data_IF_714189432887
#
_entry.id   IF_714189432887
#
_cell.length_a   1.000
_cell.length_b   1.000
_cell.length_c   1.000
_cell.angle_alpha   90.00
_cell.angle_beta   90.00
_cell.angle_gamma   90.00
#
_symmetry.space_group_name_H-M   'P 1'
#
loop_
_entity.id
_entity.type
_entity.pdbx_description
1 polymer ?
#
# COMPACT_ATOMS: atom_id res chain seq x y z
N UNK A 1 29.84 23.14 -36.66
CA UNK A 1 28.95 23.42 -35.82
C UNK A 1 28.36 21.69 -35.54
N UNK A 2 28.12 20.67 -35.02
CA UNK A 2 27.06 19.96 -34.64
C UNK A 2 25.84 20.50 -33.86
N UNK A 3 24.84 20.43 -34.37
CA UNK A 3 24.05 20.62 -33.10
C UNK A 3 23.68 18.99 -32.89
N UNK A 4 23.12 18.42 -31.41
CA UNK A 4 22.75 17.65 -31.07
C UNK A 4 22.56 17.78 -29.24
N UNK A 5 21.46 18.35 -28.80
CA UNK A 5 21.04 18.34 -27.46
C UNK A 5 20.26 16.85 -27.88
N UNK A 6 21.00 15.82 -27.05
CA UNK A 6 20.83 14.44 -26.45
C UNK A 6 21.07 14.30 -25.20
N UNK A 7 21.06 15.45 -24.68
CA UNK A 7 20.63 14.99 -22.92
C UNK A 7 19.50 14.40 -23.17
N UNK A 8 18.74 13.08 -23.28
CA UNK A 8 18.30 12.25 -22.77
C UNK A 8 17.14 12.71 -21.79
N UNK A 9 16.05 12.83 -21.65
CA UNK A 9 15.33 12.94 -20.60
C UNK A 9 15.26 11.85 -19.81
N UNK A 10 16.27 11.54 -18.90
CA UNK A 10 16.10 10.49 -18.37
C UNK A 10 15.15 10.89 -17.20
N UNK A 11 14.56 9.80 -16.89
CA UNK A 11 13.18 10.06 -16.13
C UNK A 11 13.43 10.22 -14.87
N UNK A 12 13.01 11.64 -13.84
CA UNK A 12 13.36 11.81 -12.76
C UNK A 12 13.24 10.45 -11.65
N UNK A 13 14.25 9.73 -11.37
CA UNK A 13 13.79 8.60 -10.58
C UNK A 13 13.30 9.15 -9.33
N UNK A 14 13.47 10.37 -9.20
CA UNK A 14 13.12 10.62 -7.61
C UNK A 14 11.58 11.74 -8.55
N UNK A 15 11.22 11.19 -8.95
CA UNK A 15 9.83 11.98 -9.04
C UNK A 15 8.57 11.18 -8.79
N UNK A 16 7.68 11.81 -7.48
CA UNK A 16 6.61 10.87 -7.50
C UNK A 16 5.90 10.99 -8.63
N UNK A 17 5.28 9.95 -8.78
CA UNK A 17 5.01 9.01 -9.90
C UNK A 17 3.29 10.00 -9.78
N UNK A 18 3.09 11.08 -9.64
CA UNK A 18 1.80 11.91 -9.63
C UNK A 18 0.62 11.97 -10.82
N UNK A 19 1.48 11.78 -11.62
CA UNK A 19 0.05 11.10 -13.06
C UNK A 19 0.03 9.39 -12.68
N UNK A 20 0.67 8.21 -12.31
CA UNK A 20 0.01 7.17 -12.10
C UNK A 20 -1.21 7.21 -11.12
N UNK A 21 -2.20 5.68 -11.59
CA UNK A 21 -3.43 5.62 -11.14
C UNK A 21 -3.58 5.76 -9.45
N UNK A 22 -2.40 4.79 -8.90
CA UNK A 22 -2.44 4.48 -7.69
C UNK A 22 -2.03 5.60 -7.37
N UNK A 23 -1.16 6.57 -7.33
CA UNK A 23 -1.08 7.88 -6.81
C UNK A 23 -2.22 9.10 -6.79
N UNK A 24 -3.07 9.52 -7.87
CA UNK A 24 -3.84 10.06 -8.44
C UNK A 24 -5.43 9.86 -7.42
N UNK A 25 -5.36 8.43 -7.55
CA UNK A 25 -6.65 8.11 -6.84
C UNK A 25 -6.46 7.56 -5.43
N UNK A 26 -5.40 7.50 -4.82
CA UNK A 26 -5.32 7.76 -3.40
C UNK A 26 -6.20 8.49 -2.58
N UNK A 27 -6.74 8.34 -1.45
CA UNK A 27 -7.44 9.13 -0.65
C UNK A 27 -6.78 9.96 0.17
N UNK A 28 -7.03 11.01 0.24
CA UNK A 28 -6.43 11.92 1.47
C UNK A 28 -7.33 11.93 2.74
N UNK A 29 -8.19 11.29 3.09
CA UNK A 29 -9.30 11.25 3.78
C UNK A 29 -9.35 9.77 4.47
N UNK A 30 -8.78 9.29 5.75
CA UNK A 30 -8.86 8.48 6.75
C UNK A 30 -10.87 8.26 6.92
N UNK A 31 -11.64 7.50 6.71
CA UNK A 31 -13.26 7.07 6.85
C UNK A 31 -12.91 6.26 8.03
N UNK A 32 -13.67 6.56 9.40
CA UNK A 32 -13.83 5.58 10.63
C UNK A 32 -14.67 4.06 10.64
N UNK A 33 -13.80 3.72 10.84
CA UNK A 33 -14.72 1.91 10.53
C UNK A 33 -16.43 2.34 11.58
N UNK A 34 -17.23 1.96 11.76
CA UNK A 34 -18.73 1.88 11.56
C UNK A 34 -18.72 1.04 12.87
N UNK A 35 -17.92 0.30 13.35
CA UNK A 35 -18.08 -0.82 14.39
C UNK A 35 -16.83 -1.18 15.04
N UNK A 36 -15.42 -0.82 14.62
CA UNK A 36 -14.50 -1.13 15.49
C UNK A 36 -13.72 0.23 15.64
N UNK A 37 -14.18 0.83 17.07
CA UNK A 37 -13.24 2.23 17.51
C UNK A 37 -11.90 2.17 17.58
N UNK A 38 -11.37 3.12 17.03
CA UNK A 38 -9.88 3.58 16.77
C UNK A 38 -9.32 2.41 15.20
N UNK A 39 -10.36 2.49 14.71
CA UNK A 39 -9.92 1.89 13.30
C UNK A 39 -10.49 2.55 12.25
N UNK A 40 -10.12 2.79 11.09
CA UNK A 40 -9.79 3.78 9.81
C UNK A 40 -9.89 2.96 8.74
N UNK A 41 -10.53 3.50 7.71
CA UNK A 41 -10.43 2.63 6.23
C UNK A 41 -9.54 4.03 5.37
N UNK A 42 -8.28 3.61 4.47
CA UNK A 42 -7.96 4.60 3.44
C UNK A 42 -8.23 3.68 2.47
N UNK A 43 -9.17 4.81 0.97
CA UNK A 43 -9.39 4.14 -0.15
C UNK A 43 -8.32 4.14 -1.05
N UNK A 44 -7.69 3.10 -2.07
CA UNK A 44 -6.75 3.13 -2.91
C UNK A 44 -7.34 2.33 -3.69
N UNK A 45 -6.16 2.71 -5.23
CA UNK A 45 -5.91 1.67 -5.92
C UNK A 45 -5.01 0.35 -5.91
N UNK A 46 -5.85 -0.55 -6.55
CA UNK A 46 -4.73 -1.53 -6.16
C UNK A 46 -3.92 -1.71 -7.62
N UNK A 47 -2.75 -2.67 -7.78
CA UNK A 47 -1.76 -3.06 -9.10
C UNK A 47 -2.90 -3.49 -10.21
N UNK A 48 -4.28 -4.43 -10.29
CA UNK A 48 -4.60 -4.71 -11.31
C UNK A 48 -6.04 -3.21 -11.43
N UNK A 49 -5.78 -2.32 -10.66
CA UNK A 49 -6.71 -1.15 -10.79
C UNK A 49 -8.09 -1.32 -10.11
N UNK A 50 -7.84 -1.94 -9.07
CA UNK A 50 -9.75 -2.21 -8.41
C UNK A 50 -9.64 -0.97 -7.12
N UNK A 51 -10.37 -0.81 -6.99
CA UNK A 51 -10.50 0.35 -5.72
C UNK A 51 -10.82 -1.07 -4.55
N UNK A 52 -9.74 -0.78 -3.42
CA UNK A 52 -9.39 -1.21 -1.93
C UNK A 52 -9.16 -0.28 -0.92
N UNK A 53 -9.84 -1.18 -0.19
CA UNK A 53 -9.46 -0.15 1.27
C UNK A 53 -8.59 -0.63 2.45
N UNK A 54 -7.64 -0.10 2.86
CA UNK A 54 -6.34 -0.40 3.92
C UNK A 54 -6.81 -0.36 5.05
N UNK A 55 -6.91 -0.90 6.11
CA UNK A 55 -6.90 -1.04 7.32
C UNK A 55 -6.03 -0.13 8.02
N UNK A 56 -6.42 0.49 8.66
CA UNK A 56 -5.73 1.80 9.49
C UNK A 56 -5.90 2.05 10.39
N UNK A 57 -5.03 1.27 11.78
CA UNK A 57 -4.84 1.14 13.23
C UNK A 57 -3.69 1.29 14.00
N UNK A 58 -3.51 1.97 14.76
CA UNK A 58 -2.37 1.81 15.60
C UNK A 58 -2.23 0.53 16.57
N UNK A 59 -3.51 0.06 16.39
CA UNK A 59 -3.23 -1.34 17.24
C UNK A 59 -3.38 -2.57 16.56
N UNK A 60 -3.06 -2.52 15.47
CA UNK A 60 -4.20 -3.70 14.99
C UNK A 60 -3.42 -5.21 15.10
N UNK A 61 -2.08 -5.11 15.83
CA UNK A 61 -1.74 -6.29 15.96
C UNK A 61 -2.11 -7.00 17.56
N UNK A 62 -2.50 -6.07 18.64
CA UNK A 62 -3.19 -6.53 19.56
C UNK A 62 -4.57 -6.54 19.66
N UNK A 63 -5.20 -5.87 18.19
CA UNK A 63 -6.66 -5.81 17.98
C UNK A 63 -6.83 -7.83 17.02
N UNK A 64 -5.76 -8.29 16.71
CA UNK A 64 -5.62 -9.68 15.90
C UNK A 64 -6.53 -9.66 14.72
N UNK A 65 -6.81 -8.10 13.97
CA UNK A 65 -7.55 -7.82 13.08
C UNK A 65 -7.10 -8.37 11.61
N UNK A 66 -6.26 -8.84 11.18
CA UNK A 66 -5.78 -9.64 10.49
C UNK A 66 -5.31 -11.10 10.55
N UNK A 67 -5.52 -12.12 11.97
CA UNK A 67 -5.37 -13.14 12.17
C UNK A 67 -6.40 -14.06 11.41
N UNK A 68 -7.49 -13.26 10.90
CA UNK A 68 -8.41 -14.22 10.03
C UNK A 68 -8.12 -14.98 8.88
N UNK A 69 -7.27 -13.71 8.17
CA UNK A 69 -6.36 -14.34 6.97
C UNK A 69 -5.84 -15.34 7.09
N UNK A 70 -5.06 -15.65 8.13
CA UNK A 70 -3.93 -16.80 8.39
C UNK A 70 -4.72 -18.04 7.76
N UNK A 71 -5.82 -18.29 7.66
CA UNK A 71 -6.27 -19.60 7.21
C UNK A 71 -6.38 -19.62 6.03
N UNK A 72 -6.09 -18.33 5.07
CA UNK A 72 -6.29 -18.30 3.43
C UNK A 72 -5.00 -17.98 2.93
N UNK A 73 -3.40 -17.41 3.83
CA UNK A 73 -2.54 -17.50 3.57
C UNK A 73 -1.66 -18.09 3.69
N UNK A 74 -1.42 -19.81 4.01
CA UNK A 74 -1.29 -20.80 4.25
C UNK A 74 0.28 -21.02 3.29
N UNK A 75 1.32 -20.80 4.27
CA UNK A 75 2.68 -20.87 3.96
C UNK A 75 3.15 -19.43 3.56
N UNK A 76 2.36 -18.41 3.61
CA UNK A 76 3.07 -16.69 3.58
C UNK A 76 4.15 -16.45 3.97
N UNK A 77 5.11 -15.42 3.37
CA UNK A 77 6.19 -15.35 3.79
C UNK A 77 6.04 -14.22 5.51
N UNK A 78 6.45 -14.09 6.21
CA UNK A 78 6.12 -13.50 7.42
C UNK A 78 6.65 -12.34 7.17
N UNK A 79 7.56 -12.04 6.12
CA UNK A 79 8.20 -10.81 6.04
C UNK A 79 6.68 -9.77 5.21
N UNK A 80 6.24 -10.58 4.56
CA UNK A 80 4.84 -9.95 3.82
C UNK A 80 3.63 -9.44 4.81
N UNK A 81 3.35 -10.54 5.76
CA UNK A 81 2.78 -10.43 7.15
C UNK A 81 3.09 -9.24 7.80
N UNK A 82 4.28 -9.28 8.32
CA UNK A 82 4.80 -8.04 9.20
C UNK A 82 4.69 -6.43 8.27
N UNK A 83 5.38 -6.68 6.94
CA UNK A 83 5.08 -5.40 5.87
C UNK A 83 3.72 -4.76 6.18
N UNK A 84 2.60 -5.73 5.60
CA UNK A 84 1.34 -5.38 5.62
C UNK A 84 1.12 -4.68 6.96
N UNK A 85 1.27 -5.08 8.29
CA UNK A 85 0.92 -4.87 9.26
C UNK A 85 1.35 -3.42 9.71
N UNK A 86 2.67 -3.24 9.33
CA UNK A 86 3.71 -2.00 9.85
C UNK A 86 2.88 -0.98 9.08
N UNK A 87 2.55 -1.49 7.17
CA UNK A 87 1.85 -0.32 6.38
C UNK A 87 0.50 -0.08 7.26
N UNK A 88 -0.47 -0.42 7.57
CA UNK A 88 -1.17 -0.40 8.29
C UNK A 88 -1.38 0.46 9.76
N UNK A 89 -0.79 -0.01 10.69
CA UNK A 89 0.03 0.58 11.65
C UNK A 89 0.60 2.04 11.56
N UNK A 90 1.23 2.50 10.64
CA UNK A 90 1.78 3.57 10.27
C UNK A 90 0.36 4.64 9.37
N UNK A 91 0.09 4.38 8.66
CA UNK A 91 -1.32 4.35 7.75
C UNK A 91 -2.06 5.33 8.45
N UNK A 92 -2.50 4.96 9.80
CA UNK A 92 -3.07 5.52 10.48
C UNK A 92 -2.92 6.48 11.73
N UNK A 93 -1.96 7.18 11.44
CA UNK A 93 -1.54 8.68 11.81
C UNK A 93 -1.74 9.54 10.69
N UNK A 94 -2.81 10.50 11.33
CA UNK A 94 -3.83 11.52 10.72
C UNK A 94 -2.65 12.33 9.70
N UNK A 95 -1.49 13.15 10.23
CA UNK A 95 -0.72 13.93 9.98
C UNK A 95 0.42 13.30 8.74
N UNK A 96 -0.19 12.32 8.27
CA UNK A 96 0.71 11.73 7.09
C UNK A 96 0.68 12.43 5.62
N UNK A 97 1.51 13.36 5.39
CA UNK A 97 1.98 13.54 3.39
C UNK A 97 1.20 12.35 3.08
N UNK A 98 0.58 12.82 2.11
CA UNK A 98 0.47 11.78 0.86
C UNK A 98 0.63 11.13 0.12
N UNK A 99 2.67 11.88 -0.11
CA UNK A 99 3.46 10.72 -0.75
C UNK A 99 3.75 9.51 0.32
N UNK A 100 3.74 9.26 1.55
CA UNK A 100 4.38 8.76 2.38
C UNK A 100 2.75 7.53 2.72
N UNK A 101 1.61 8.64 2.64
CA UNK A 101 0.41 7.44 2.09
C UNK A 101 0.40 6.59 1.30
N UNK A 102 0.97 7.40 -0.01
CA UNK A 102 1.13 5.96 -1.34
C UNK A 102 1.92 5.37 -1.06
N UNK A 103 3.42 5.75 -0.56
CA UNK A 103 4.24 4.44 -0.72
C UNK A 103 3.51 3.32 0.37
N UNK A 104 3.21 3.75 1.72
CA UNK A 104 2.27 2.34 2.64
C UNK A 104 1.56 1.98 1.91
N UNK A 105 0.41 2.28 0.93
CA UNK A 105 -0.86 1.90 0.60
C UNK A 105 0.44 1.13 -0.32
N UNK A 106 1.05 1.03 -1.25
CA UNK A 106 1.40 0.19 -2.34
C UNK A 106 2.40 -1.19 -1.28
N UNK A 107 3.28 -0.83 -0.22
CA UNK A 107 2.95 -1.84 0.62
C UNK A 107 1.87 -2.56 0.95
N UNK A 108 1.20 -2.07 1.38
CA UNK A 108 0.32 -2.88 1.88
C UNK A 108 -0.71 -3.69 0.39
N UNK A 109 -0.42 -3.26 -0.41
CA UNK A 109 -0.56 -3.70 -1.68
C UNK A 109 -0.24 -5.32 -2.14
N UNK A 110 1.41 -4.68 -2.31
CA UNK A 110 2.12 -5.42 -2.22
C UNK A 110 2.19 -6.71 -1.28
N UNK A 111 2.11 -6.16 -0.69
CA UNK A 111 2.25 -7.77 0.65
C UNK A 111 1.00 -9.01 0.87
N UNK A 112 -0.18 -7.83 0.49
CA UNK A 112 -1.50 -8.73 0.12
C UNK A 112 -1.12 -9.35 -1.16
N UNK A 113 -0.80 -8.99 -2.32
CA UNK A 113 -0.55 -10.03 -3.50
C UNK A 113 0.61 -10.92 -3.05
N UNK A 114 1.76 -10.97 -2.53
CA UNK A 114 2.60 -12.01 -1.89
C UNK A 114 2.19 -12.84 -1.78
N UNK A 115 1.37 -12.46 -0.17
CA UNK A 115 0.52 -13.39 0.43
C UNK A 115 -0.68 -14.56 -0.39
N UNK A 116 -0.94 -13.81 -1.47
CA UNK A 116 -1.95 -14.73 -1.97
C UNK A 116 -1.32 -16.52 -2.32
N UNK A 117 -1.99 -17.94 -2.12
CA UNK A 117 -1.45 -19.39 -2.55
C UNK A 117 -0.64 -19.14 -3.77
N UNK A 118 -1.53 -18.31 -5.12
CA UNK A 118 -0.33 -19.07 -6.23
C UNK A 118 0.10 -17.63 -6.44
N UNK A 119 0.61 -16.95 -5.98
CA UNK A 119 1.63 -16.01 -6.24
C UNK A 119 3.26 -16.73 -5.76
N UNK A 120 3.77 -16.92 -7.02
CA UNK A 120 5.26 -16.96 -6.52
C UNK A 120 6.01 -15.81 -7.08
N UNK A 121 7.21 -15.51 -6.66
CA UNK A 121 8.00 -14.81 -6.83
C UNK A 121 8.63 -14.60 -8.32
N UNK A 122 8.88 -15.75 -8.88
CA UNK A 122 8.92 -15.85 -10.59
C UNK A 122 8.17 -14.66 -11.28
N UNK A 123 6.45 -14.05 -10.35
CA UNK A 123 5.64 -13.72 -12.06
C UNK A 123 5.70 -12.26 -11.72
N UNK A 124 6.76 -11.27 -11.27
CA UNK A 124 6.72 -10.04 -11.07
C UNK A 124 7.85 -9.25 -12.07
#
# INVERSE_FOLDING_TARGET
MPDSNVFLDMPDHNAIPSAHITYRRLSTILIEHPRIPTMFLLEFMTFDGLRAYQPCCENIDHLSILRPLWAIEYDGDPVFEAAREWSCIIQARHDLPKDIRWVLALIYNFSCTMLQPEQTEEYL
#
